data_IF_478406450893
#
_entry.id   IF_478406450893
#
_cell.length_a   1.000
_cell.length_b   1.000
_cell.length_c   1.000
_cell.angle_alpha   90.00
_cell.angle_beta   90.00
_cell.angle_gamma   90.00
#
_symmetry.space_group_name_H-M   'P 1'
#
loop_
_entity.id
_entity.type
_entity.pdbx_description
1 polymer ?
#
# COMPACT_ATOMS: atom_id res chain seq x y z
N UNK A 1 20.22 1.07 19.79
CA UNK A 1 19.42 1.51 18.33
C UNK A 1 18.35 2.21 18.73
N UNK A 2 18.22 3.64 18.26
CA UNK A 2 17.64 4.94 18.47
C UNK A 2 16.35 4.69 18.69
N UNK A 3 15.64 5.18 19.45
CA UNK A 3 13.64 4.65 19.89
C UNK A 3 13.22 5.30 18.37
N UNK A 4 13.65 6.26 18.03
CA UNK A 4 13.13 6.97 16.80
C UNK A 4 12.98 6.09 15.43
N UNK A 5 13.96 4.93 15.81
CA UNK A 5 14.55 4.22 14.23
C UNK A 5 13.99 3.30 14.75
N UNK A 6 13.38 2.21 16.04
CA UNK A 6 12.33 1.80 15.98
C UNK A 6 10.97 2.08 15.56
N UNK A 7 10.20 3.02 15.79
CA UNK A 7 8.56 3.59 15.81
C UNK A 7 8.94 3.70 13.86
N UNK A 8 9.89 4.54 13.39
CA UNK A 8 10.24 4.39 11.70
C UNK A 8 9.62 2.86 11.25
N UNK A 9 10.59 1.79 11.68
CA UNK A 9 10.80 0.71 11.18
C UNK A 9 9.31 -0.24 11.33
N UNK A 10 8.28 0.23 12.48
CA UNK A 10 7.42 -0.04 13.05
C UNK A 10 6.48 0.02 11.58
N UNK A 11 6.24 1.55 11.68
CA UNK A 11 5.32 2.52 10.84
C UNK A 11 5.55 1.95 9.32
N UNK A 12 6.48 1.54 8.79
CA UNK A 12 6.74 0.91 7.51
C UNK A 12 6.50 -0.04 7.40
N UNK A 13 6.65 -0.91 8.28
CA UNK A 13 6.03 -2.66 8.18
C UNK A 13 4.59 -2.62 8.51
N UNK A 14 4.06 -1.57 9.03
CA UNK A 14 2.24 -1.47 8.78
C UNK A 14 1.68 -0.67 7.89
N UNK A 15 2.62 -0.16 6.87
CA UNK A 15 2.22 0.54 5.40
C UNK A 15 2.36 -0.36 4.88
N UNK A 16 3.44 -1.33 4.93
CA UNK A 16 3.78 -2.19 4.02
C UNK A 16 3.25 -3.73 3.99
N UNK A 17 2.55 -3.67 5.01
CA UNK A 17 1.14 -4.87 4.95
C UNK A 17 -0.47 -4.22 4.38
N UNK A 18 -0.71 -2.35 4.72
CA UNK A 18 -1.61 -2.35 4.03
C UNK A 18 -2.19 -2.04 2.63
N UNK A 19 -0.03 -2.04 2.05
CA UNK A 19 -0.23 -2.58 0.90
C UNK A 19 -0.20 -3.64 -0.04
N UNK A 20 -0.15 -5.01 1.02
CA UNK A 20 -0.41 -5.63 0.76
C UNK A 20 -1.82 -6.85 0.73
N UNK A 21 -2.64 -6.14 1.34
CA UNK A 21 -4.15 -6.49 1.45
C UNK A 21 -4.31 -6.22 0.20
N UNK A 22 -4.72 -5.53 -0.71
CA UNK A 22 -5.46 -4.73 -1.92
C UNK A 22 -5.02 -5.91 -3.26
N UNK A 23 -3.54 -6.24 -3.24
CA UNK A 23 -3.72 -6.97 -4.34
C UNK A 23 -3.79 -8.89 -3.65
N UNK A 24 -3.72 -9.04 -2.84
CA UNK A 24 -3.72 -10.08 -2.47
C UNK A 24 -5.40 -10.44 -2.19
N UNK A 25 -6.61 -9.43 -2.18
CA UNK A 25 -7.80 -9.46 -1.91
C UNK A 25 -8.08 -9.39 -3.67
N UNK A 26 -7.56 -8.67 -4.52
CA UNK A 26 -7.62 -8.61 -5.75
C UNK A 26 -7.68 -10.03 -6.28
N UNK A 27 -6.21 -10.93 -6.41
CA UNK A 27 -5.66 -11.96 -6.71
C UNK A 27 -6.43 -13.29 -6.15
N UNK A 28 -6.80 -13.12 -4.50
CA UNK A 28 -7.51 -14.39 -4.05
C UNK A 28 -9.09 -14.49 -4.26
N UNK A 29 -9.61 -13.38 -4.51
CA UNK A 29 -10.97 -13.50 -5.67
C UNK A 29 -10.77 -13.46 -6.98
N UNK A 30 -10.14 -13.29 -7.52
CA UNK A 30 -10.19 -13.91 -8.82
C UNK A 30 -9.23 -14.77 -9.11
N UNK A 31 -8.31 -16.00 -8.34
CA UNK A 31 -8.08 -17.21 -8.12
C UNK A 31 -9.03 -18.11 -7.81
N UNK A 32 -10.15 -17.86 -7.05
CA UNK A 32 -11.52 -18.31 -6.63
C UNK A 32 -12.28 -18.35 -8.13
N UNK A 33 -12.80 -17.85 -8.48
CA UNK A 33 -13.18 -17.36 -9.82
C UNK A 33 -12.69 -18.46 -10.52
N UNK A 34 -11.35 -18.22 -11.22
CA UNK A 34 -10.88 -19.33 -11.91
C UNK A 34 -10.80 -20.63 -11.71
N UNK A 35 -9.90 -20.87 -10.29
CA UNK A 35 -9.80 -22.53 -10.30
C UNK A 35 -11.29 -23.04 -9.28
N UNK A 36 -12.41 -22.41 -8.59
CA UNK A 36 -13.42 -23.17 -7.89
C UNK A 36 -12.77 -23.49 -6.47
N UNK A 37 -11.07 -23.25 -5.88
CA UNK A 37 -10.52 -23.74 -4.92
C UNK A 37 -9.61 -22.83 -4.05
N UNK A 38 -10.60 -22.90 -2.78
CA UNK A 38 -10.13 -21.61 -1.85
C UNK A 38 -8.23 -21.57 -1.73
N UNK A 39 -8.18 -22.87 -1.40
CA UNK A 39 -6.54 -23.09 -1.11
C UNK A 39 -5.66 -22.24 -1.88
N UNK A 40 -6.16 -22.73 -3.31
CA UNK A 40 -5.07 -22.50 -4.36
C UNK A 40 -5.30 -20.58 -4.90
N UNK A 41 -6.36 -20.45 -4.45
CA UNK A 41 -6.29 -19.15 -4.56
C UNK A 41 -6.12 -17.62 -3.76
N UNK A 42 -5.82 -18.87 -1.89
CA UNK A 42 -5.44 -17.60 -1.60
C UNK A 42 -3.23 -17.95 -1.51
N UNK A 43 -3.35 -18.67 -1.87
CA UNK A 43 -2.05 -19.10 -2.19
C UNK A 43 -1.26 -17.99 -3.31
N UNK A 44 -1.98 -18.41 -4.16
CA UNK A 44 -1.40 -17.52 -5.70
C UNK A 44 -1.55 -15.91 -5.13
N UNK A 45 -2.89 -15.62 -4.59
CA UNK A 45 -3.16 -14.06 -4.34
C UNK A 45 -2.35 -13.95 -2.86
N UNK A 46 -1.62 -14.79 -2.13
CA UNK A 46 -0.58 -14.30 -0.75
C UNK A 46 0.42 -14.04 -1.40
N UNK A 47 1.25 -15.08 -2.67
CA UNK A 47 2.50 -15.22 -3.64
C UNK A 47 2.66 -13.52 -4.30
N UNK A 48 1.22 -13.33 -5.05
CA UNK A 48 1.68 -12.48 -5.71
C UNK A 48 1.20 -10.88 -5.43
N UNK A 49 0.82 -10.83 -3.61
CA UNK A 49 0.43 -10.17 -2.86
C UNK A 49 2.00 -9.57 -2.20
N UNK A 50 2.94 -10.39 -1.80
CA UNK A 50 3.75 -10.56 -0.98
C UNK A 50 5.00 -9.97 -2.59
N UNK A 51 4.95 -10.08 -3.48
CA UNK A 51 5.79 -9.88 -4.77
C UNK A 51 5.13 -8.20 -4.72
N UNK A 52 4.20 -8.30 -5.08
CA UNK A 52 4.09 -6.92 -5.27
C UNK A 52 4.26 -5.59 -3.95
N UNK A 53 3.85 -5.97 -3.25
CA UNK A 53 4.15 -4.84 -1.42
C UNK A 53 5.63 -5.04 -1.57
N UNK A 54 6.14 -6.00 -1.57
CA UNK A 54 7.80 -6.21 -1.53
C UNK A 54 8.53 -5.20 -2.82
N UNK A 55 8.07 -4.89 -4.20
CA UNK A 55 8.29 -4.40 -5.25
C UNK A 55 7.45 -3.07 -5.07
N UNK A 56 6.62 -2.35 -4.81
CA UNK A 56 6.41 -1.09 -4.22
C UNK A 56 7.48 -0.52 -3.21
N UNK A 57 8.13 -1.56 -2.55
CA UNK A 57 8.68 -0.95 -1.05
C UNK A 57 10.05 -0.57 -1.66
N UNK A 58 10.64 -1.57 -2.82
CA UNK A 58 11.74 -1.31 -3.32
C UNK A 58 11.88 0.24 -4.37
N UNK A 59 11.03 -0.06 -5.19
CA UNK A 59 10.92 0.89 -6.13
C UNK A 59 10.47 2.26 -6.17
N UNK A 60 9.12 2.26 -5.04
CA UNK A 60 9.14 3.86 -5.00
C UNK A 60 9.70 4.22 -3.57
N UNK A 61 9.73 3.22 -2.53
CA UNK A 61 9.98 3.53 -0.85
C UNK A 61 8.84 4.11 -0.44
N UNK A 62 8.06 3.57 1.09
CA UNK A 62 6.88 3.07 1.33
C UNK A 62 6.53 4.78 1.43
N UNK A 63 7.58 5.68 2.41
CA UNK A 63 7.54 7.10 2.45
C UNK A 63 7.36 7.93 1.30
N UNK A 64 7.89 7.54 -0.09
CA UNK A 64 7.63 8.44 -0.87
C UNK A 64 6.25 8.18 -1.99
N UNK A 65 5.76 7.04 -1.77
CA UNK A 65 4.44 6.30 -1.85
C UNK A 65 3.44 7.18 -1.67
N UNK A 66 3.56 7.03 0.40
CA UNK A 66 2.46 7.56 0.68
C UNK A 66 2.45 8.96 0.97
N UNK A 67 3.89 9.49 0.86
CA UNK A 67 3.89 11.06 0.45
C UNK A 67 3.20 11.38 -0.78
N UNK A 68 3.67 10.55 -1.53
CA UNK A 68 2.65 11.12 -3.16
C UNK A 68 1.04 10.59 -3.42
N UNK A 69 0.57 10.03 -2.44
CA UNK A 69 -0.61 9.44 -2.19
C UNK A 69 -1.00 10.55 -1.99
N UNK A 70 -0.98 11.33 -0.50
CA UNK A 70 -1.60 11.74 0.62
C UNK A 70 -1.43 13.61 -0.25
N UNK A 71 0.15 13.43 -1.26
CA UNK A 71 0.02 14.81 -1.69
C UNK A 71 -0.99 15.24 -2.98
N UNK A 72 -1.65 14.00 -3.14
CA UNK A 72 -2.47 14.14 -4.58
C UNK A 72 -3.73 15.26 -4.10
N UNK A 73 -4.42 16.03 -4.94
CA UNK A 73 -4.77 17.22 -4.88
C UNK A 73 -6.45 17.02 -3.98
N UNK A 74 -7.23 15.90 -4.45
CA UNK A 74 -8.00 15.57 -4.12
C UNK A 74 -8.16 15.11 -2.83
N UNK A 75 -6.90 14.67 -2.17
CA UNK A 75 -6.35 14.16 -0.29
C UNK A 75 -6.32 15.68 -0.36
N UNK A 76 -4.83 16.17 -0.59
CA UNK A 76 -4.33 17.28 0.18
C UNK A 76 -5.38 18.47 -0.17
N UNK A 77 -7.20 18.76 1.22
CA UNK A 77 -7.57 19.58 1.05
C UNK A 77 -7.36 21.20 0.98
N UNK A 78 -5.38 21.38 0.53
CA UNK A 78 -5.03 22.83 0.51
C UNK A 78 -5.23 23.37 -1.02
N UNK A 79 -6.46 23.48 -1.38
CA UNK A 79 -7.45 24.34 -2.35
C UNK A 79 -7.57 25.26 -2.20
N UNK A 80 -7.14 25.82 -1.09
CA UNK A 80 -8.10 26.89 -0.51
C UNK A 80 -7.50 28.22 0.31
N UNK A 81 -6.56 28.88 0.17
CA UNK A 81 -5.61 30.02 0.40
C UNK A 81 -4.92 30.73 -0.70
N UNK A 82 -5.27 31.03 -1.89
CA UNK A 82 -4.90 31.40 -2.69
C UNK A 82 -5.57 32.38 -3.37
N UNK A 83 -6.91 32.93 -2.95
CA UNK A 83 -8.43 33.58 -3.88
C UNK A 83 -9.22 34.57 -2.78
N UNK A 84 -8.38 35.12 -1.78
CA UNK A 84 -8.76 36.03 -0.81
C UNK A 84 -8.31 36.96 -0.82
N UNK A 85 -6.95 37.48 -1.48
CA UNK A 85 -6.68 38.42 -1.77
C UNK A 85 -6.24 39.26 -2.98
N UNK A 86 -7.29 39.12 -3.51
CA UNK A 86 -7.39 39.76 -4.96
C UNK A 86 -8.66 40.88 -4.94
#
# INVERSE_FOLDING_TARGET
>A
MSFEKFVSSIVILLFWLWVFIPPTMLFGVGGYWASNNVIFSMVIGSTVGIITSEYIRRKYGLIQFLGRLLSHPDIDGSHKKYNENQ
#
